data_IF_781570293144
#
_entry.id   IF_781570293144
#
_cell.length_a   1.000
_cell.length_b   1.000
_cell.length_c   1.000
_cell.angle_alpha   90.00
_cell.angle_beta   90.00
_cell.angle_gamma   90.00
#
_symmetry.space_group_name_H-M   'P 1'
#
loop_
_entity.id
_entity.type
_entity.pdbx_description
1 polymer ?
#
# COMPACT_ATOMS: atom_id res chain seq x y z
N UNK A 1 24.25 19.86 22.63
CA UNK A 1 23.34 18.54 22.88
C UNK A 1 22.33 18.36 22.15
N UNK A 2 21.64 19.52 21.81
CA UNK A 2 20.47 18.92 21.03
C UNK A 2 20.72 18.74 19.57
N UNK A 3 21.37 18.71 18.87
CA UNK A 3 21.22 18.83 17.25
C UNK A 3 22.23 16.73 17.61
N UNK A 4 22.76 16.33 18.52
CA UNK A 4 22.74 14.97 18.42
C UNK A 4 21.90 14.15 18.73
N UNK A 5 21.12 14.66 19.36
CA UNK A 5 19.48 13.75 19.77
C UNK A 5 18.91 14.26 18.33
N UNK A 6 18.29 14.98 17.84
CA UNK A 6 17.60 14.95 16.66
C UNK A 6 18.22 14.48 15.18
N UNK A 7 19.34 14.21 14.67
CA UNK A 7 20.52 12.91 14.04
C UNK A 7 19.60 11.91 14.43
N UNK A 8 19.51 11.39 15.93
CA UNK A 8 19.38 10.24 16.39
C UNK A 8 18.05 9.33 16.18
N UNK A 9 17.10 10.60 16.35
CA UNK A 9 15.71 10.13 16.35
C UNK A 9 15.05 10.24 14.61
N UNK A 10 15.58 10.77 14.58
CA UNK A 10 15.01 11.15 12.91
C UNK A 10 16.09 11.01 11.40
N UNK A 11 17.44 10.52 11.82
CA UNK A 11 18.36 10.12 10.95
C UNK A 11 18.02 8.69 10.14
N UNK A 12 17.57 8.08 10.82
CA UNK A 12 17.14 6.43 10.43
C UNK A 12 15.85 6.40 9.51
N UNK A 13 15.04 7.21 9.86
CA UNK A 13 13.20 7.16 8.93
C UNK A 13 14.14 8.05 7.89
N UNK A 14 14.81 9.38 8.00
CA UNK A 14 15.09 9.95 6.53
C UNK A 14 16.16 9.15 5.52
N UNK A 15 16.64 8.59 6.08
CA UNK A 15 17.86 7.14 5.27
C UNK A 15 17.10 6.36 4.61
N UNK A 16 15.69 5.97 5.48
CA UNK A 16 14.73 4.83 5.06
C UNK A 16 14.02 5.77 3.58
N UNK A 17 13.31 6.81 3.94
CA UNK A 17 12.88 7.27 2.88
C UNK A 17 13.48 8.09 1.94
N UNK A 18 14.94 8.55 1.78
CA UNK A 18 16.03 8.06 0.70
C UNK A 18 16.29 7.00 0.05
N UNK A 19 15.82 6.22 0.66
CA UNK A 19 16.61 4.71 -0.30
C UNK A 19 15.26 4.39 -0.81
N UNK A 20 14.11 4.31 0.13
CA UNK A 20 13.00 3.76 -0.82
C UNK A 20 13.18 4.80 -2.30
N UNK A 21 13.00 6.24 -1.73
CA UNK A 21 12.74 7.18 -2.97
C UNK A 21 14.09 6.56 -4.56
N UNK A 22 15.29 6.43 -4.08
CA UNK A 22 16.17 5.62 -5.14
C UNK A 22 15.60 4.48 -5.82
N UNK A 23 15.29 3.18 -4.83
CA UNK A 23 15.00 2.30 -5.16
C UNK A 23 13.81 2.03 -6.55
N UNK A 24 12.95 3.46 -6.01
CA UNK A 24 11.24 3.30 -6.98
C UNK A 24 12.27 3.89 -8.25
N UNK A 25 12.62 4.95 -8.21
CA UNK A 25 13.90 5.62 -9.28
C UNK A 25 14.40 4.61 -10.05
N UNK A 26 15.59 3.38 -9.84
CA UNK A 26 16.17 2.53 -9.97
C UNK A 26 15.08 1.57 -10.38
N UNK A 27 14.33 1.69 -10.37
CA UNK A 27 13.49 0.60 -10.69
C UNK A 27 12.65 1.04 -12.07
N UNK A 28 12.43 2.28 -11.94
CA UNK A 28 11.47 2.57 -13.13
C UNK A 28 12.85 2.94 -14.38
N UNK A 29 13.57 3.38 -14.03
CA UNK A 29 14.81 3.24 -14.67
C UNK A 29 15.04 1.60 -15.42
N UNK A 30 14.88 0.65 -14.31
CA UNK A 30 15.36 -0.72 -14.84
C UNK A 30 13.64 -1.14 -15.60
N UNK A 31 12.81 -0.34 -15.97
CA UNK A 31 11.77 -0.87 -16.59
C UNK A 31 10.66 -1.50 -16.21
N UNK A 32 10.09 -0.94 -15.04
CA UNK A 32 9.14 -0.60 -13.87
C UNK A 32 7.83 0.51 -14.42
N UNK A 33 6.74 0.53 -14.53
CA UNK A 33 6.01 1.81 -14.59
C UNK A 33 6.59 3.20 -14.15
N UNK A 34 6.60 4.04 -15.15
CA UNK A 34 6.62 5.32 -14.49
C UNK A 34 5.37 5.93 -13.50
N UNK A 35 6.45 6.61 -12.53
CA UNK A 35 5.09 6.95 -11.13
C UNK A 35 4.66 5.45 -10.59
N UNK A 36 5.79 4.01 -10.60
CA UNK A 36 5.03 2.92 -9.95
C UNK A 36 6.32 2.36 -9.60
N UNK A 37 7.55 2.61 -9.37
CA UNK A 37 8.85 2.32 -8.93
C UNK A 37 8.44 1.17 -7.60
N UNK A 38 7.71 1.62 -6.62
CA UNK A 38 7.06 0.34 -6.05
C UNK A 38 5.54 0.78 -5.67
N UNK A 39 4.60 0.14 -5.87
CA UNK A 39 3.34 0.09 -5.00
C UNK A 39 2.78 -1.03 -4.79
N UNK A 40 2.35 -1.37 -3.24
CA UNK A 40 1.90 -2.72 -2.59
C UNK A 40 0.42 -2.98 -3.37
N UNK A 41 -0.12 -2.06 -3.53
CA UNK A 41 -1.42 -2.51 -4.12
C UNK A 41 -1.79 -2.98 -5.57
N UNK A 42 -0.78 -1.81 -5.88
CA UNK A 42 -0.67 -2.55 -7.67
C UNK A 42 -0.14 -4.21 -8.14
N UNK A 43 0.94 -3.80 -6.89
CA UNK A 43 2.00 -5.34 -7.00
C UNK A 43 0.86 -6.66 -6.72
N UNK A 44 0.09 -6.58 -5.56
CA UNK A 44 -0.60 -7.25 -5.39
C UNK A 44 -1.23 -7.92 -5.81
N UNK A 45 -2.23 -6.72 -6.98
CA UNK A 45 -3.15 -6.95 -8.07
C UNK A 45 -2.14 -7.88 -8.99
N UNK A 46 -1.13 -7.30 -9.70
CA UNK A 46 -0.44 -8.74 -10.63
C UNK A 46 0.05 -9.46 -9.97
N UNK A 47 0.26 -9.76 -9.14
CA UNK A 47 0.50 -11.37 -8.04
C UNK A 47 -0.78 -11.93 -8.25
N UNK A 48 -2.27 -11.67 -8.14
CA UNK A 48 -3.65 -12.10 -8.05
C UNK A 48 -3.62 -12.32 -9.48
N UNK A 49 -3.31 -11.63 -10.73
CA UNK A 49 -3.28 -12.03 -12.28
C UNK A 49 -2.34 -13.08 -12.29
N UNK A 50 -1.04 -12.85 -12.10
CA UNK A 50 -0.56 -14.06 -12.28
C UNK A 50 -0.54 -15.33 -11.95
N UNK A 51 -1.60 -15.74 -10.76
CA UNK A 51 -1.89 -16.54 -9.59
C UNK A 51 -3.33 -16.80 -10.63
N UNK A 52 -3.71 -16.59 -11.86
CA UNK A 52 -5.16 -16.44 -12.59
C UNK A 52 -6.34 -16.22 -11.39
N UNK A 53 -6.40 -15.64 -10.22
CA UNK A 53 -7.73 -15.12 -9.60
C UNK A 53 -8.17 -13.90 -10.44
N UNK A 54 -7.86 -13.23 -11.21
CA UNK A 54 -8.72 -12.36 -11.85
C UNK A 54 -7.95 -12.90 -13.67
N UNK A 55 -9.26 -11.69 -14.39
CA UNK A 55 -8.79 -12.44 -15.62
C UNK A 55 -8.10 -11.35 -16.76
N UNK A 56 -7.84 -9.98 -16.02
CA UNK A 56 -7.50 -8.56 -16.81
C UNK A 56 -5.31 -8.97 -17.08
N UNK A 57 -5.81 -9.05 -18.25
CA UNK A 57 -4.90 -9.38 -18.93
C UNK A 57 -3.30 -8.42 -19.27
N UNK A 58 -3.70 -7.14 -18.89
CA UNK A 58 -2.42 -6.26 -18.57
C UNK A 58 -2.03 -5.84 -17.16
N UNK A 59 -2.56 -6.63 -16.16
CA UNK A 59 -1.85 -6.36 -14.86
C UNK A 59 -1.70 -7.83 -14.28
N UNK A 60 -1.09 -8.76 -14.94
CA UNK A 60 -0.45 -10.09 -14.55
C UNK A 60 1.10 -10.32 -14.74
N UNK A 61 1.13 -10.62 -13.17
CA UNK A 61 2.80 -10.99 -13.13
C UNK A 61 3.30 -10.92 -11.70
N UNK A 62 4.17 -12.44 -10.94
CA UNK A 62 4.57 -11.98 -10.02
C UNK A 62 6.04 -10.44 -9.82
N UNK A 63 5.55 -9.98 -8.52
CA UNK A 63 6.55 -8.85 -8.17
C UNK A 63 7.34 -9.51 -7.17
N UNK A 64 8.81 -9.72 -7.91
CA UNK A 64 9.53 -9.91 -6.79
C UNK A 64 10.22 -8.53 -5.32
N UNK A 65 10.00 -7.13 -6.24
CA UNK A 65 9.93 -6.24 -5.31
C UNK A 65 9.11 -6.63 -3.85
N UNK A 66 8.05 -6.98 -4.23
CA UNK A 66 7.42 -6.96 -2.85
C UNK A 66 6.88 -8.50 -2.06
N UNK A 67 8.15 -9.16 -2.49
CA UNK A 67 8.46 -10.56 -1.98
C UNK A 67 9.81 -9.84 -1.13
N UNK A 68 10.50 -9.36 -2.23
CA UNK A 68 11.52 -8.86 -1.11
C UNK A 68 11.57 -7.55 -0.18
N UNK A 69 10.28 -7.51 -0.07
CA UNK A 69 9.80 -6.32 1.07
C UNK A 69 9.75 -7.13 2.23
N UNK A 70 8.73 -8.11 2.42
CA UNK A 70 8.94 -8.93 3.18
C UNK A 70 9.71 -9.69 3.76
N UNK A 71 10.58 -10.47 2.97
CA UNK A 71 11.64 -11.29 3.58
C UNK A 71 12.64 -10.12 3.91
N UNK A 72 12.70 -9.29 3.43
CA UNK A 72 13.38 -8.39 4.06
C UNK A 72 13.57 -7.64 5.74
N UNK A 73 12.11 -7.39 5.59
CA UNK A 73 11.52 -7.19 6.88
C UNK A 73 11.34 -8.04 7.88
N UNK A 74 11.65 -9.50 7.18
CA UNK A 74 11.44 -10.96 8.31
C UNK A 74 12.85 -11.12 8.58
N UNK A 75 14.07 -10.93 7.62
CA UNK A 75 15.66 -10.84 7.77
C UNK A 75 15.50 -9.86 9.19
N UNK A 76 15.10 -8.72 8.93
CA UNK A 76 15.80 -7.76 9.88
C UNK A 76 15.17 -8.01 11.05
N UNK A 77 13.70 -7.92 11.62
CA UNK A 77 12.90 -9.22 13.04
C UNK A 77 13.21 -10.13 13.67
N UNK A 78 14.26 -10.81 12.62
CA UNK A 78 15.05 -11.71 13.08
C UNK A 78 16.39 -11.75 13.78
N UNK A 79 17.00 -11.06 13.28
CA UNK A 79 18.04 -10.26 13.42
C UNK A 79 18.45 -9.49 14.83
N UNK A 80 17.14 -8.25 14.58
CA UNK A 80 16.82 -7.62 15.90
C UNK A 80 16.03 -8.35 17.21
N UNK A 81 15.66 -9.87 16.73
CA UNK A 81 15.15 -10.47 17.65
C UNK A 81 13.74 -9.88 18.20
N UNK A 82 12.63 -9.14 17.18
CA UNK A 82 11.89 -8.45 16.31
C UNK A 82 10.53 -9.16 16.45
N UNK A 83 11.29 -10.35 15.97
CA UNK A 83 9.84 -11.40 15.01
C UNK A 83 9.01 -11.77 16.55
N UNK A 84 7.94 -11.82 16.05
CA UNK A 84 6.96 -12.46 16.88
C UNK A 84 5.36 -12.84 16.24
N UNK A 85 5.52 -14.21 16.50
CA UNK A 85 4.65 -14.77 15.90
C UNK A 85 3.02 -14.73 16.50
N UNK A 86 2.20 -13.69 16.19
CA UNK A 86 1.05 -13.23 17.06
C UNK A 86 -0.30 -13.00 15.82
N UNK A 87 -1.49 -13.73 16.62
CA UNK A 87 -2.93 -13.67 15.42
C UNK A 87 -4.19 -13.71 16.46
N UNK A 88 -5.13 -13.44 15.58
CA UNK A 88 -6.07 -13.87 16.37
C UNK A 88 -7.03 -12.62 17.08
N UNK A 89 -6.23 -11.22 16.84
CA UNK A 89 -7.43 -9.90 16.62
C UNK A 89 -8.30 -9.69 15.74
N UNK A 90 -9.63 -10.31 16.24
CA UNK A 90 -10.52 -10.10 15.02
C UNK A 90 -10.22 -10.45 13.24
N UNK A 91 -10.12 -11.67 12.74
CA UNK A 91 -9.64 -12.06 11.50
C UNK A 91 -10.74 -11.66 10.33
N UNK A 92 -11.71 -11.70 10.67
CA UNK A 92 -12.77 -11.52 9.64
C UNK A 92 -13.07 -9.76 9.21
N UNK A 93 -12.80 -9.35 10.51
CA UNK A 93 -13.09 -7.78 10.52
C UNK A 93 -11.58 -7.50 9.66
N UNK A 94 -10.44 -8.28 9.63
CA UNK A 94 -9.48 -7.57 9.14
C UNK A 94 -8.96 -7.65 7.54
N UNK A 95 -9.78 -8.92 7.28
CA UNK A 95 -9.57 -9.32 5.97
C UNK A 95 -10.94 -8.39 5.20
N UNK A 96 -12.33 -8.44 5.66
CA UNK A 96 -12.99 -7.12 5.23
C UNK A 96 -12.47 -5.78 4.58
N UNK A 97 -11.60 -5.26 5.85
CA UNK A 97 -11.59 -4.02 5.78
C UNK A 97 -9.94 -3.86 5.28
N UNK A 98 -9.22 -5.09 4.96
CA UNK A 98 -7.51 -5.26 3.89
C UNK A 98 -8.41 -5.11 2.66
N UNK A 99 -9.77 -5.84 2.56
CA UNK A 99 -10.53 -5.32 1.05
C UNK A 99 -10.71 -4.60 0.27
N UNK A 100 -11.38 -3.79 1.62
CA UNK A 100 -12.00 -2.44 1.15
C UNK A 100 -10.80 -1.46 0.97
N UNK A 101 -9.53 -1.48 1.68
CA UNK A 101 -8.53 -0.58 1.71
C UNK A 101 -7.87 -0.85 0.15
N UNK A 102 -7.87 -2.28 -0.82
CA UNK A 102 -7.12 -2.57 -1.63
C UNK A 102 -8.34 -2.10 -3.05
N UNK A 103 -9.92 -2.24 -2.94
CA UNK A 103 -10.68 -1.39 -3.48
C UNK A 103 -10.53 -0.03 -3.25
N UNK A 104 -10.43 0.63 -2.04
CA UNK A 104 -10.05 2.54 -2.38
C UNK A 104 -8.91 2.33 -3.13
N UNK A 105 -7.60 1.77 -2.79
CA UNK A 105 -6.31 1.95 -3.63
C UNK A 105 -6.25 1.58 -4.95
N UNK A 106 -7.52 0.91 -5.09
CA UNK A 106 -7.41 0.22 -7.19
C UNK A 106 -8.21 1.13 -7.43
N UNK A 107 -9.38 2.21 -7.00
CA UNK A 107 -9.86 2.87 -7.94
C UNK A 107 -8.97 4.19 -8.02
N UNK A 108 -7.94 4.82 -7.15
CA UNK A 108 -7.04 5.56 -7.51
C UNK A 108 -6.11 5.01 -8.15
N UNK A 109 -6.17 3.85 -8.25
CA UNK A 109 -4.77 3.26 -9.35
C UNK A 109 -3.58 3.54 -7.95
N UNK A 110 -3.20 3.66 -7.06
CA UNK A 110 -2.29 3.28 -6.03
C UNK A 110 -2.24 2.94 -4.80
N UNK A 111 -1.52 2.64 -4.13
CA UNK A 111 -1.42 2.79 -2.62
C UNK A 111 -0.77 4.08 -2.53
N UNK A 112 -0.89 4.49 -0.81
CA UNK A 112 -0.46 5.78 -0.41
C UNK A 112 0.70 5.87 -0.73
N UNK A 113 2.04 4.98 -0.77
CA UNK A 113 3.60 4.96 -0.90
C UNK A 113 3.29 5.54 -2.59
N UNK A 114 2.29 4.99 -3.86
CA UNK A 114 2.69 5.21 -4.55
C UNK A 114 2.39 6.67 -4.89
N UNK A 115 0.96 6.68 -4.55
CA UNK A 115 0.68 8.59 -4.35
C UNK A 115 2.09 9.45 -4.38
N UNK A 116 2.59 9.27 -3.24
CA UNK A 116 3.95 9.92 -2.69
C UNK A 116 4.63 10.01 -3.95
N UNK A 117 5.02 9.03 -4.51
CA UNK A 117 6.07 8.76 -5.72
C UNK A 117 4.96 9.59 -7.39
N UNK A 118 3.69 9.80 -6.93
CA UNK A 118 3.32 9.98 -8.26
C UNK A 118 3.14 11.79 -8.14
N UNK A 119 3.25 12.26 -7.03
CA UNK A 119 3.95 13.65 -6.41
C UNK A 119 5.30 14.12 -6.87
N UNK A 120 5.91 13.19 -6.56
CA UNK A 120 7.42 12.93 -6.84
C UNK A 120 7.73 13.22 -8.33
N UNK A 121 7.05 12.60 -9.32
CA UNK A 121 6.80 12.40 -10.54
C UNK A 121 6.06 13.92 -11.23
N UNK A 122 5.14 14.41 -10.54
CA UNK A 122 4.67 15.94 -11.12
C UNK A 122 3.61 15.90 -11.73
N UNK A 123 2.56 14.34 -10.72
CA UNK A 123 1.31 14.20 -11.10
C UNK A 123 0.10 14.72 -10.09
N UNK A 124 -0.25 15.70 -10.44
CA UNK A 124 -1.26 16.99 -9.92
C UNK A 124 -2.54 15.73 -9.93
N UNK A 125 -3.02 15.06 -10.27
CA UNK A 125 -3.84 14.38 -10.06
C UNK A 125 -3.37 13.25 -8.77
N UNK A 126 -2.83 13.18 -8.14
CA UNK A 126 -2.42 12.19 -6.75
C UNK A 126 -2.73 13.38 -5.47
N UNK A 127 -2.51 14.44 -5.97
CA UNK A 127 -3.33 15.59 -4.84
C UNK A 127 -4.67 15.35 -4.30
N UNK A 128 -5.82 15.22 -5.29
CA UNK A 128 -6.91 14.88 -4.47
C UNK A 128 -6.88 13.41 -4.22
N UNK A 129 -6.00 12.61 -4.56
CA UNK A 129 -5.95 11.16 -3.90
C UNK A 129 -5.43 11.69 -1.99
N UNK A 130 -4.16 12.35 -2.27
CA UNK A 130 -3.67 13.11 -0.90
C UNK A 130 -4.70 13.75 0.05
N UNK A 131 -5.61 14.23 -0.24
CA UNK A 131 -6.49 15.09 0.08
C UNK A 131 -7.55 13.90 0.55
N UNK A 132 -8.21 13.15 0.18
CA UNK A 132 -9.18 12.07 0.25
C UNK A 132 -8.31 11.10 1.46
N UNK A 133 -6.80 10.97 1.51
CA UNK A 133 -6.01 10.27 2.34
C UNK A 133 -6.03 10.52 3.39
N UNK A 134 -6.04 11.86 3.63
CA UNK A 134 -5.60 12.82 4.59
C UNK A 134 -7.39 12.65 5.76
N UNK A 135 -8.35 12.99 4.81
CA UNK A 135 -9.76 12.81 5.35
C UNK A 135 -10.06 11.47 5.60
N UNK A 136 -9.94 10.65 5.36
CA UNK A 136 -9.87 9.25 5.81
C UNK A 136 -9.29 8.53 6.84
N UNK A 137 -8.06 9.11 7.09
CA UNK A 137 -7.23 8.95 7.76
C UNK A 137 -7.88 10.39 9.36
N UNK A 138 -8.19 11.05 9.39
CA UNK A 138 -8.93 11.93 10.07
C UNK A 138 -9.89 11.54 10.82
N UNK A 139 -11.23 10.83 9.69
CA UNK A 139 -12.27 10.29 10.49
C UNK A 139 -11.58 8.96 11.48
N UNK A 140 -10.48 8.04 10.74
CA UNK A 140 -9.94 7.02 11.72
C UNK A 140 -9.27 7.69 12.92
N UNK A 141 -8.54 8.47 13.12
CA UNK A 141 -8.37 9.10 14.32
C UNK A 141 -9.46 9.31 14.93
N UNK A 142 -10.78 9.95 14.79
CA UNK A 142 -12.10 10.24 15.56
C UNK A 142 -12.34 9.39 16.05
N UNK A 143 -12.28 7.50 15.25
CA UNK A 143 -12.89 6.39 15.84
C UNK A 143 -11.56 5.99 16.65
N UNK A 144 -10.26 6.12 16.77
CA UNK A 144 -9.46 5.77 17.51
C UNK A 144 -9.82 6.43 19.16
N UNK A 145 -9.97 7.74 18.69
CA UNK A 145 -10.41 8.89 20.14
C UNK A 145 -11.61 8.05 20.95
N UNK A 146 -12.40 7.89 20.01
CA UNK A 146 -13.96 6.90 20.53
C UNK A 146 -13.48 5.47 21.54
N UNK A 147 -12.01 5.08 20.98
CA UNK A 147 -11.80 3.61 22.02
C UNK A 147 -12.63 2.32 20.66
N UNK A 148 -12.07 3.19 19.74
CA UNK A 148 -11.96 1.78 18.67
C UNK A 148 -11.05 0.62 18.71
N UNK A 149 -11.25 -0.70 18.78
CA UNK A 149 -10.50 -1.46 18.25
C UNK A 149 -10.71 -3.14 18.57
N UNK A 150 -9.93 -3.32 16.97
CA UNK A 150 -10.11 -4.42 16.79
C UNK A 150 -9.89 -5.94 17.94
N UNK A 151 -9.62 -5.67 19.12
CA UNK A 151 -8.82 -6.37 20.06
C UNK A 151 -7.37 -6.67 20.11
N UNK A 152 -7.01 -7.54 20.48
CA UNK A 152 -5.49 -8.16 21.06
C UNK A 152 -5.25 -9.40 19.91
N UNK A 153 -4.51 -9.23 19.47
CA UNK A 153 -3.63 -10.65 19.02
C UNK A 153 -2.99 -11.05 20.24
N UNK A 154 -2.88 -12.44 20.26
CA UNK A 154 -2.44 -13.54 21.03
C UNK A 154 -0.80 -13.96 20.21
N UNK A 155 0.35 -14.58 21.36
CA UNK A 155 1.40 -15.34 20.54
C UNK A 155 0.79 -16.50 20.12
N UNK A 156 1.46 -17.01 18.82
CA UNK A 156 0.82 -17.98 18.39
C UNK A 156 2.17 -19.20 18.07
N UNK A 157 2.32 -20.35 17.41
CA UNK A 157 3.76 -21.38 17.05
C UNK A 157 4.29 -20.51 16.15
N UNK A 158 5.49 -20.38 16.11
CA UNK A 158 6.31 -19.43 15.50
C UNK A 158 6.62 -20.02 13.56
N UNK A 159 6.36 -21.02 13.60
CA UNK A 159 6.09 -21.50 12.24
C UNK A 159 4.79 -20.94 11.73
N UNK A 160 3.38 -20.42 12.19
CA UNK A 160 2.36 -19.93 11.99
C UNK A 160 2.68 -18.18 11.54
N UNK A 161 4.17 -17.55 11.72
CA UNK A 161 4.65 -16.32 11.55
C UNK A 161 4.93 -16.55 9.95
N UNK A 162 5.42 -17.62 9.95
CA UNK A 162 7.04 -18.17 8.46
C UNK A 162 5.38 -17.86 7.48
N UNK A 163 4.37 -18.71 7.52
CA UNK A 163 3.28 -18.69 6.27
C UNK A 163 3.52 -17.71 5.52
N UNK A 164 2.97 -16.74 5.30
CA UNK A 164 3.02 -15.41 4.20
C UNK A 164 4.40 -15.51 3.94
N UNK A 165 5.61 -15.56 4.13
CA UNK A 165 6.92 -15.19 4.03
C UNK A 165 7.31 -16.63 3.18
N UNK A 166 6.73 -17.73 3.61
CA UNK A 166 7.09 -19.55 3.08
C UNK A 166 6.37 -19.16 1.53
N UNK A 167 4.89 -18.94 1.39
CA UNK A 167 4.27 -18.66 0.45
C UNK A 167 4.60 -17.64 -0.54
N UNK A 168 5.44 -16.29 -0.45
CA UNK A 168 5.79 -15.74 -1.24
C UNK A 168 7.26 -16.36 -2.04
N UNK A 169 7.95 -16.71 -0.62
CA UNK A 169 9.30 -17.71 -1.48
C UNK A 169 8.88 -18.82 -2.52
N UNK A 170 8.10 -19.15 -2.35
CA UNK A 170 7.21 -20.38 -3.26
C UNK A 170 6.84 -20.08 -4.15
N UNK A 171 6.26 -18.31 -4.43
CA UNK A 171 5.84 -17.82 -5.56
C UNK A 171 7.38 -17.45 -5.89
N UNK A 172 8.04 -17.19 -5.49
CA UNK A 172 9.47 -16.34 -6.55
C UNK A 172 10.04 -17.79 -7.20
N UNK A 173 9.89 -18.85 -6.28
CA UNK A 173 10.41 -20.33 -7.08
C UNK A 173 9.75 -20.80 -8.40
N UNK A 174 8.31 -20.26 -8.14
CA UNK A 174 7.36 -20.46 -9.20
C UNK A 174 7.80 -19.88 -10.45
N UNK A 175 8.02 -18.40 -10.17
CA UNK A 175 8.19 -17.88 -10.82
C UNK A 175 10.02 -17.95 -11.83
N UNK A 176 11.10 -18.49 -11.08
CA UNK A 176 12.02 -18.59 -11.49
C UNK A 176 12.41 -19.42 -11.97
N UNK A 177 11.30 -20.97 -11.71
CA UNK A 177 11.67 -22.57 -11.86
C UNK A 177 10.54 -22.73 -12.82
N UNK A 178 9.29 -22.50 -13.00
CA UNK A 178 8.10 -22.97 -13.26
C UNK A 178 7.22 -21.75 -13.84
N UNK A 179 7.87 -21.12 -14.88
CA UNK A 179 7.22 -20.04 -15.43
C UNK A 179 5.82 -20.08 -15.59
N UNK A 180 5.76 -21.44 -16.45
CA UNK A 180 4.76 -21.68 -17.57
C UNK A 180 3.42 -22.18 -16.31
N UNK A 181 3.51 -22.31 -15.43
CA UNK A 181 2.45 -22.31 -14.68
C UNK A 181 1.66 -20.94 -14.43
N UNK A 182 2.48 -19.96 -14.40
CA UNK A 182 1.92 -18.36 -14.11
C UNK A 182 1.36 -17.78 -15.69
N UNK A 183 0.58 -16.72 -15.62
CA UNK A 183 0.15 -15.67 -16.73
C UNK A 183 1.26 -14.71 -16.29
N UNK A 184 1.37 -14.12 -17.66
CA UNK A 184 2.35 -12.83 -17.96
C UNK A 184 0.94 -12.02 -18.90
N UNK A 185 1.52 -10.73 -18.44
CA UNK A 185 1.19 -9.44 -19.19
C UNK A 185 1.86 -9.62 -20.46
N UNK A 186 1.43 -9.53 -21.60
CA UNK A 186 2.32 -8.66 -22.91
C UNK A 186 2.16 -7.81 -23.44
N UNK A 187 1.24 -7.04 -22.39
CA UNK A 187 0.64 -5.65 -22.44
C UNK A 187 0.43 -5.06 -21.38
N UNK A 188 0.42 -3.54 -21.41
CA UNK A 188 0.54 -2.81 -19.99
C UNK A 188 1.22 -2.61 -18.90
N UNK A 189 0.82 -2.59 -17.72
CA UNK A 189 1.47 -2.36 -16.11
C UNK A 189 2.02 -3.90 -16.07
N UNK A 190 1.53 -4.59 -16.28
CA UNK A 190 2.12 -5.96 -15.62
C UNK A 190 3.44 -6.43 -16.95
N UNK A 191 2.94 -5.77 -18.17
CA UNK A 191 4.45 -6.32 -18.92
C UNK A 191 5.63 -5.27 -18.89
N UNK A 192 5.66 -4.57 -18.15
CA UNK A 192 6.54 -3.82 -17.41
C UNK A 192 7.25 -3.45 -16.28
N UNK A 193 8.64 -3.94 -16.73
CA UNK A 193 9.41 -5.02 -14.90
C UNK A 193 10.42 -4.79 -15.13
N UNK A 194 11.31 -4.20 -14.21
CA UNK A 194 13.03 -4.84 -14.19
C UNK A 194 13.15 -6.20 -14.33
N UNK A 195 14.08 -6.35 -14.26
CA UNK A 195 15.28 -7.52 -14.26
C UNK A 195 14.78 -7.93 -12.71
N UNK A 196 14.13 -9.25 -12.77
CA UNK A 196 13.99 -10.08 -11.28
C UNK A 196 14.77 -9.88 -10.06
N UNK A 197 16.34 -10.45 -10.26
CA UNK A 197 17.37 -9.64 -9.46
C UNK A 197 17.01 -8.34 -8.72
N UNK A 198 17.32 -7.44 -9.20
CA UNK A 198 17.43 -6.23 -9.03
C UNK A 198 15.93 -5.41 -8.34
N UNK A 199 14.74 -5.91 -8.66
CA UNK A 199 13.52 -5.87 -8.15
C UNK A 199 13.37 -6.57 -6.64
N UNK A 200 14.01 -7.92 -6.90
CA UNK A 200 14.24 -8.88 -5.44
C UNK A 200 15.27 -7.79 -4.25
N UNK A 201 16.97 -8.00 -4.90
CA UNK A 201 17.59 -7.08 -4.37
C UNK A 201 16.61 -5.21 -3.70
N UNK A 202 16.51 -4.65 -4.65
CA UNK A 202 15.31 -3.29 -4.38
C UNK A 202 14.61 -3.54 -2.86
N UNK A 203 13.72 -4.36 -2.98
CA UNK A 203 13.18 -4.79 -2.34
C UNK A 203 12.96 -5.56 -0.88
N UNK A 204 14.50 -6.12 -0.72
CA UNK A 204 15.51 -6.20 0.51
C UNK A 204 15.21 -5.30 1.10
N UNK A 205 16.29 -4.20 0.21
CA UNK A 205 16.87 -3.35 0.93
C UNK A 205 15.87 -2.69 1.55
N UNK A 206 14.36 -1.69 0.94
CA UNK A 206 13.30 -1.61 1.27
C UNK A 206 12.47 -1.89 2.55
N UNK A 207 12.45 -3.26 2.22
CA UNK A 207 12.07 -3.95 3.31
C UNK A 207 12.82 -3.84 4.93
N UNK A 208 14.08 -4.15 4.67
CA UNK A 208 15.12 -4.15 6.44
C UNK A 208 14.62 -2.82 6.69
N UNK A 209 15.03 -1.65 6.10
CA UNK A 209 14.72 -0.23 5.99
C UNK A 209 13.82 0.04 7.23
N UNK A 210 12.44 -0.07 6.14
CA UNK A 210 11.30 0.11 6.44
C UNK A 210 10.61 -0.79 7.74
N UNK A 211 11.08 -1.87 7.87
CA UNK A 211 11.33 -2.83 9.21
C UNK A 211 11.50 -1.50 10.75
N UNK A 212 12.60 -1.15 10.20
CA UNK A 212 13.84 -0.45 11.48
C UNK A 212 13.53 0.54 11.37
N UNK A 213 13.05 1.11 10.44
CA UNK A 213 12.24 2.54 10.44
C UNK A 213 10.84 2.67 11.41
N UNK A 214 10.36 1.62 10.99
CA UNK A 214 8.65 1.41 11.39
C UNK A 214 7.78 2.55 10.56
N UNK A 215 8.36 2.49 8.94
CA UNK A 215 7.91 3.17 7.99
C UNK A 215 6.74 3.07 7.55
N UNK A 216 5.40 4.08 7.89
CA UNK A 216 3.94 3.96 7.61
C UNK A 216 3.19 5.16 7.16
N UNK A 217 2.98 5.18 5.80
CA UNK A 217 2.46 6.34 5.48
C UNK A 217 0.65 7.36 6.32
N UNK A 218 -0.14 5.86 6.50
CA UNK A 218 -1.32 6.20 7.58
C UNK A 218 -0.91 6.60 8.93
N UNK A 219 0.51 6.35 9.21
CA UNK A 219 1.17 6.36 10.38
C UNK A 219 1.55 7.82 10.46
N UNK A 220 2.19 8.28 9.77
CA UNK A 220 3.02 9.59 9.59
C UNK A 220 1.74 10.68 9.76
N UNK A 221 0.71 10.69 8.82
CA UNK A 221 -0.16 11.94 9.42
C UNK A 221 -1.05 11.28 10.71
N UNK A 222 -1.39 10.35 10.96
CA UNK A 222 -2.23 9.89 12.30
C UNK A 222 -1.43 10.48 13.62
N UNK A 223 0.35 10.58 13.46
CA UNK A 223 0.87 10.51 14.91
C UNK A 223 0.91 12.57 14.78
N UNK A 224 1.09 12.91 13.99
CA UNK A 224 1.19 14.42 13.58
C UNK A 224 0.12 14.66 14.07
N UNK A 225 -1.17 14.34 13.75
CA UNK A 225 -2.35 14.84 14.23
C UNK A 225 -2.77 15.04 15.74
N UNK A 226 -2.38 13.23 16.30
CA UNK A 226 -2.54 12.82 17.59
C UNK A 226 -1.53 13.33 18.51
N UNK A 227 -0.22 13.07 17.98
CA UNK A 227 0.80 13.13 19.03
C UNK A 227 1.73 14.28 18.71
N UNK A 228 1.28 15.18 17.75
CA UNK A 228 2.22 16.13 17.51
C UNK A 228 3.85 15.94 17.24
N UNK A 229 3.90 14.07 16.73
CA UNK A 229 4.74 13.73 16.15
C UNK A 229 4.82 13.59 14.79
N UNK A 230 6.36 14.16 14.27
CA UNK A 230 6.47 14.11 12.54
C UNK A 230 7.44 13.58 12.42
N UNK A 231 7.69 12.70 13.13
CA UNK A 231 8.81 11.34 12.67
C UNK A 231 8.78 10.84 11.57
N UNK A 232 7.28 10.00 11.51
CA UNK A 232 6.87 9.15 10.63
C UNK A 232 6.80 9.97 8.91
N UNK A 233 6.08 11.23 9.13
CA UNK A 233 6.16 12.17 8.50
C UNK A 233 7.11 12.51 7.70
N UNK A 234 8.17 12.82 8.38
CA UNK A 234 9.82 13.36 7.52
C UNK A 234 10.12 11.95 6.60
N UNK A 235 10.09 10.70 7.03
CA UNK A 235 10.30 9.63 5.95
C UNK A 235 8.99 9.87 4.58
N UNK A 236 8.02 10.23 4.62
CA UNK A 236 7.24 10.37 3.67
C UNK A 236 8.23 11.77 2.97
N UNK A 237 8.34 12.51 3.55
CA UNK A 237 8.96 13.92 2.72
C UNK A 237 9.99 13.42 2.05
N UNK A 238 10.62 12.91 2.42
CA UNK A 238 11.99 12.54 2.31
C UNK A 238 11.86 11.25 1.27
N UNK A 239 11.05 10.56 0.75
CA UNK A 239 10.69 9.62 -0.44
C UNK A 239 10.04 10.83 -1.44
N UNK A 240 9.13 11.55 -1.48
CA UNK A 240 8.73 13.08 -1.93
C UNK A 240 10.00 13.62 -2.68
N UNK A 241 10.65 14.33 -1.62
CA UNK A 241 11.58 14.77 -2.02
C UNK A 241 12.58 14.32 -2.69
N UNK A 242 13.58 12.88 -1.87
CA UNK A 242 13.99 11.70 -3.05
C UNK A 242 13.66 11.86 -4.93
N UNK A 243 12.08 11.79 -4.82
CA UNK A 243 11.50 11.18 -6.08
C UNK A 243 11.49 12.35 -6.97
N UNK A 244 11.26 13.64 -6.28
CA UNK A 244 11.00 14.94 -6.96
C UNK A 244 12.28 15.08 -7.55
N UNK A 245 13.71 15.03 -6.83
CA UNK A 245 15.14 15.71 -7.37
C UNK A 245 15.36 14.41 -8.73
N UNK A 246 15.22 13.53 -8.10
CA UNK A 246 15.31 11.91 -8.85
C UNK A 246 15.19 12.60 -10.69
N UNK A 247 13.70 12.58 -10.81
CA UNK A 247 12.50 12.82 -11.73
C UNK A 247 13.55 14.16 -12.42
N UNK A 248 13.50 15.54 -12.04
CA UNK A 248 14.40 16.54 -12.61
C UNK A 248 15.73 16.00 -13.17
N UNK A 249 16.79 15.47 -12.36
CA UNK A 249 17.84 15.30 -12.99
C UNK A 249 17.83 14.35 -14.06
N UNK A 250 16.79 13.44 -14.00
CA UNK A 250 16.62 12.39 -15.12
C UNK A 250 15.44 13.20 -15.93
N UNK A 251 14.96 14.17 -16.21
CA UNK A 251 14.16 14.87 -17.21
C UNK A 251 13.22 13.94 -17.27
N UNK A 252 12.42 13.30 -16.50
CA UNK A 252 11.35 12.68 -16.18
C UNK A 252 10.45 13.17 -15.62
N UNK A 253 10.38 14.43 -14.85
CA UNK A 253 9.53 14.87 -14.66
C UNK A 253 8.69 15.90 -15.16
N UNK A 254 7.41 15.39 -15.05
CA UNK A 254 5.80 16.25 -15.50
C UNK A 254 5.19 16.74 -14.67
N UNK A 255 4.95 18.20 -14.27
CA UNK A 255 4.34 18.43 -13.68
C UNK A 255 2.90 18.56 -14.62
N UNK A 256 1.51 18.01 -14.87
CA UNK A 256 0.72 17.70 -15.42
C UNK A 256 -0.46 17.58 -14.63
N UNK A 257 -1.96 17.89 -14.39
CA UNK A 257 -3.05 17.15 -14.23
C UNK A 257 -3.53 16.46 -14.67
N UNK A 258 -3.38 16.44 -16.41
CA UNK A 258 -3.58 15.56 -17.40
C UNK A 258 -3.17 14.40 -17.91
N UNK A 259 -3.63 13.13 -18.18
CA UNK A 259 -2.46 12.11 -19.37
C UNK A 259 -1.10 12.04 -18.27
N UNK A 260 -1.24 11.61 -16.97
CA UNK A 260 -0.12 11.03 -16.08
C UNK A 260 -0.29 9.72 -16.04
N UNK A 261 1.16 9.08 -16.18
CA UNK A 261 1.54 7.59 -16.49
C UNK A 261 0.75 6.66 -15.55
N UNK A 262 -0.43 5.82 -16.02
CA UNK A 262 -1.13 4.91 -15.17
C UNK A 262 -2.48 5.70 -13.79
N UNK A 263 -2.80 6.56 -14.54
CA UNK A 263 -3.85 7.73 -13.59
C UNK A 263 -4.72 8.28 -14.34
N UNK A 264 -5.79 8.41 -13.47
CA UNK A 264 -7.59 8.90 -13.99
C UNK A 264 -7.62 10.69 -13.74
N UNK A 265 -7.95 11.39 -14.44
CA UNK A 265 -8.47 12.89 -13.73
C UNK A 265 -9.73 12.57 -13.06
N UNK A 266 -10.76 11.28 -12.68
CA UNK A 266 -11.92 11.73 -11.82
C UNK A 266 -11.82 11.82 -10.65
N UNK A 267 -10.94 13.46 -9.92
CA UNK A 267 -10.60 13.46 -8.84
C UNK A 267 -11.11 13.30 -7.60
N UNK A 268 -12.84 13.44 -7.76
CA UNK A 268 -13.57 13.23 -6.79
C UNK A 268 -13.75 11.72 -6.47
N UNK A 269 -13.05 11.11 -7.79
CA UNK A 269 -13.32 9.18 -7.39
C UNK A 269 -11.87 9.00 -6.40
N UNK A 270 -10.70 9.52 -7.52
CA UNK A 270 -9.85 9.14 -6.69
C UNK A 270 -9.45 10.08 -5.39
N UNK A 271 -9.85 11.23 -4.64
CA UNK A 271 -10.41 11.24 -3.27
C UNK A 271 -10.86 9.89 -2.19
N UNK A 272 -12.32 9.99 -2.70
CA UNK A 272 -12.93 9.56 -2.31
C UNK A 272 -12.48 7.45 -2.16
N UNK A 273 -11.89 7.36 -3.12
CA UNK A 273 -11.27 5.70 -2.86
C UNK A 273 -10.03 6.05 -1.83
N UNK A 274 -9.19 6.69 -1.51
CA UNK A 274 -8.27 7.35 -0.58
C UNK A 274 -8.53 7.58 0.39
N UNK A 275 -9.67 8.01 0.56
CA UNK A 275 -10.11 8.34 1.82
C UNK A 275 -10.60 7.01 2.49
N UNK A 276 -11.35 6.10 1.58
CA UNK A 276 -11.75 4.41 1.99
C UNK A 276 -10.63 3.85 2.28
N UNK A 277 -9.16 4.02 1.42
CA UNK A 277 -8.04 3.10 1.78
C UNK A 277 -7.43 4.09 3.22
N UNK A 278 -7.55 5.23 3.61
CA UNK A 278 -6.80 6.02 4.49
C UNK A 278 -7.90 5.70 6.01
N UNK A 279 -9.22 5.59 5.86
CA UNK A 279 -9.74 5.10 7.50
C UNK A 279 -9.81 3.71 7.33
N UNK A 280 -9.97 3.18 6.55
CA UNK A 280 -9.39 1.47 6.75
C UNK A 280 -8.00 1.42 7.07
N UNK A 281 -6.90 2.37 7.02
CA UNK A 281 -5.64 1.90 6.94
C UNK A 281 -5.19 2.52 8.71
N UNK A 282 -6.29 3.50 9.22
CA UNK A 282 -6.34 3.12 10.43
C UNK A 282 -6.92 2.29 11.27
N UNK A 283 -7.95 2.08 10.89
CA UNK A 283 -8.60 1.04 11.24
C UNK A 283 -7.80 -0.58 11.69
N UNK A 284 -6.62 -0.90 10.56
CA UNK A 284 -5.83 -1.66 10.54
C UNK A 284 -4.77 -1.54 11.41
N UNK A 285 -4.01 -0.62 11.82
CA UNK A 285 -3.51 -0.03 12.52
C UNK A 285 -2.15 0.51 11.41
N UNK A 286 -2.44 0.29 9.92
CA UNK A 286 -1.02 0.57 9.68
C UNK A 286 -1.67 0.57 7.68
N UNK A 287 -0.81 1.32 7.10
CA UNK A 287 -1.34 1.65 5.48
C UNK A 287 -0.75 0.20 4.38
N UNK A 288 -0.95 -0.02 3.79
CA UNK A 288 -1.18 -1.58 2.84
C UNK A 288 0.75 -2.03 3.40
N UNK A 289 1.17 -1.04 2.71
CA UNK A 289 3.39 -0.90 3.08
C UNK A 289 3.64 -1.73 4.02
N UNK A 290 2.86 -1.24 5.59
CA UNK A 290 2.80 -1.69 7.01
C UNK A 290 2.61 -2.67 7.17
N UNK A 291 1.46 -3.11 6.81
CA UNK A 291 0.53 -4.32 6.83
C UNK A 291 1.44 -5.42 6.61
N UNK A 292 1.95 -5.03 5.03
CA UNK A 292 3.36 -6.19 4.58
C UNK A 292 3.90 -6.68 5.06
N UNK A 293 4.67 -5.00 5.78
CA UNK A 293 6.09 -5.52 6.93
C UNK A 293 5.44 -5.87 7.68
N UNK A 294 4.27 -5.88 8.72
CA UNK A 294 4.36 -6.27 9.93
C UNK A 294 3.65 -8.06 9.89
N UNK A 295 2.93 -8.50 8.44
CA UNK A 295 3.00 -9.85 8.03
C UNK A 295 4.88 -10.52 7.67
N UNK A 296 5.88 -9.45 7.57
CA UNK A 296 7.09 -10.51 7.55
C UNK A 296 7.56 -10.45 9.01
N UNK A 297 6.94 -9.50 9.82
CA UNK A 297 7.52 -9.12 11.09
C UNK A 297 6.81 -10.81 12.43
N UNK A 298 6.36 -11.83 11.23
CA UNK A 298 5.14 -13.02 11.90
C UNK A 298 3.97 -12.30 12.40
N UNK A 299 3.45 -11.03 12.01
CA UNK A 299 1.84 -10.96 12.46
C UNK A 299 0.89 -11.51 11.50
N UNK A 300 0.36 -12.49 12.22
CA UNK A 300 -0.87 -13.34 11.15
C UNK A 300 -2.31 -12.28 10.99
N UNK A 301 -1.92 -11.59 11.81
CA UNK A 301 -3.73 -10.15 11.66
C UNK A 301 -3.05 -9.91 10.26
N UNK A 302 -1.76 -9.32 10.18
CA UNK A 302 -1.64 -8.64 9.05
C UNK A 302 -1.43 -9.57 8.02
N UNK A 303 -0.73 -10.62 8.12
CA UNK A 303 -1.21 -11.40 7.03
C UNK A 303 -2.72 -11.65 6.42
N UNK A 304 -3.49 -11.88 7.55
CA UNK A 304 -4.89 -11.83 7.44
C UNK A 304 -5.32 -10.81 6.27
N UNK A 305 -4.61 -9.36 6.79
CA UNK A 305 -5.38 -8.43 6.35
C UNK A 305 -4.96 -8.15 4.86
N UNK A 306 -3.57 -8.79 4.75
CA UNK A 306 -3.03 -9.12 3.06
C UNK A 306 -4.00 -10.03 2.10
N UNK A 307 -4.22 -11.42 3.05
CA UNK A 307 -4.92 -11.89 2.00
C UNK A 307 -6.20 -11.25 1.25
N UNK A 308 -7.32 -9.99 2.37
CA UNK A 308 -8.18 -9.45 2.22
C UNK A 308 -7.51 -8.13 0.75
N UNK A 309 -6.76 -8.07 1.21
CA UNK A 309 -6.08 -7.52 0.03
C UNK A 309 -5.88 -7.78 -1.39
N UNK A 310 -5.45 -9.32 -1.58
CA UNK A 310 -5.33 -9.91 -2.54
C UNK A 310 -6.87 -10.50 -3.03
N UNK A 311 -7.73 -10.71 -2.23
CA UNK A 311 -9.03 -11.09 -3.25
C UNK A 311 -9.48 -9.25 -3.25
N UNK A 312 -9.08 -8.74 -2.44
CA UNK A 312 -10.02 -6.98 -2.74
C UNK A 312 -9.43 -6.93 -4.36
N UNK A 313 -8.05 -7.16 -5.03
CA UNK A 313 -7.34 -6.96 -6.06
C UNK A 313 -7.83 -8.01 -7.01
N UNK A 314 -8.68 -9.06 -7.03
CA UNK A 314 -9.14 -10.23 -7.87
C UNK A 314 -10.70 -9.53 -7.72
N UNK A 315 -11.05 -9.19 -7.03
CA UNK A 315 -13.04 -8.82 -7.13
C UNK A 315 -13.10 -7.72 -8.04
N UNK A 316 -11.81 -6.37 -7.71
CA UNK A 316 -11.88 -5.14 -8.38
C UNK A 316 -11.64 -5.28 -9.33
N UNK A 317 -10.86 -6.18 -10.21
CA UNK A 317 -10.73 -6.77 -11.83
C UNK A 317 -11.87 -7.52 -12.12
N UNK A 318 -12.54 -8.22 -11.47
CA UNK A 318 -13.61 -9.25 -12.25
C UNK A 318 -14.97 -8.64 -12.30
N UNK A 319 -15.12 -7.61 -11.32
CA UNK A 319 -15.82 -6.93 -11.04
C UNK A 319 -16.11 -5.75 -11.63
N UNK A 320 -14.82 -5.41 -12.26
CA UNK A 320 -14.85 -3.74 -13.10
C UNK A 320 -14.76 -2.78 -12.04
N UNK A 321 -14.52 -2.89 -10.86
CA UNK A 321 -14.75 -1.76 -9.71
C UNK A 321 -12.79 -0.59 -9.77
N UNK A 322 -12.22 -1.34 -9.92
CA UNK A 322 -10.79 -0.84 -10.05
C UNK A 322 -10.82 0.36 -11.38
N UNK A 323 -10.22 1.61 -10.96
CA UNK A 323 -10.06 2.71 -12.36
C UNK A 323 -9.28 2.04 -13.05
N UNK A 324 -9.72 2.76 -14.40
CA UNK A 324 -8.86 3.01 -15.49
C UNK A 324 -8.17 3.83 -15.88
N UNK A 325 -6.61 3.88 -16.11
CA UNK A 325 -5.66 4.81 -16.56
C UNK A 325 -6.72 5.69 -17.76
N UNK A 326 -6.48 7.41 -17.72
CA UNK A 326 -6.71 8.08 -19.14
C UNK A 326 -5.69 7.45 -20.43
N UNK A 327 -6.19 7.89 -21.31
CA UNK A 327 -5.90 7.13 -22.59
C UNK A 327 -5.75 8.32 -23.14
N UNK A 328 -5.00 8.06 -24.65
CA UNK A 328 -5.27 9.20 -25.93
C UNK A 328 -5.54 8.31 -26.98
N UNK A 329 -7.02 8.29 -27.84
CA UNK A 329 -7.50 7.31 -28.96
C UNK A 329 -6.14 7.76 -30.29
N UNK A 330 -6.29 7.01 -31.14
CA UNK A 330 -5.92 6.98 -31.88
C UNK A 330 -6.01 8.39 -32.93
N UNK A 331 -7.30 8.62 -32.44
CA UNK A 331 -7.57 10.23 -33.50
C UNK A 331 -7.12 11.76 -32.73
N UNK A 332 -6.26 11.61 -31.73
CA UNK A 332 -5.59 12.19 -30.65
C UNK A 332 -6.39 12.84 -29.33
N UNK A 333 -8.03 12.44 -29.60
CA UNK A 333 -8.61 12.67 -28.61
C UNK A 333 -8.68 12.00 -27.16
N UNK A 334 -8.62 12.60 -26.19
CA UNK A 334 -8.17 12.47 -24.96
C UNK A 334 -9.31 11.70 -24.23
N UNK A 335 -9.21 10.41 -23.89
CA UNK A 335 -9.69 9.89 -23.46
C UNK A 335 -9.79 9.67 -21.86
N UNK A 336 -10.82 9.90 -20.75
CA UNK A 336 -11.24 10.37 -19.46
C UNK A 336 -11.10 8.78 -18.90
N UNK A 337 -10.20 8.00 -18.55
CA UNK A 337 -10.47 6.91 -17.20
C UNK A 337 -11.17 7.04 -16.34
N UNK A 338 -10.92 6.02 -15.05
CA UNK A 338 -11.49 6.27 -14.20
C UNK A 338 -12.65 5.17 -13.54
N UNK A 339 -13.26 5.44 -12.77
CA UNK A 339 -14.18 4.05 -11.90
C UNK A 339 -15.65 4.27 -12.61
N UNK A 340 -16.10 2.94 -13.50
CA UNK A 340 -17.42 2.63 -13.88
C UNK A 340 -18.51 3.12 -12.33
N UNK A 341 -19.60 2.51 -12.66
CA UNK A 341 -21.06 2.46 -11.36
C UNK A 341 -20.52 1.46 -10.86
N UNK A 342 -20.12 0.54 -10.78
CA UNK A 342 -19.69 -0.90 -10.25
C UNK A 342 -18.48 0.25 -9.22
N UNK A 343 -17.44 0.15 -9.73
CA UNK A 343 -16.60 0.92 -8.77
C UNK A 343 -17.42 2.28 -8.03
N UNK A 344 -18.27 2.40 -8.57
CA UNK A 344 -18.98 3.84 -7.60
C UNK A 344 -19.74 3.19 -6.19
N UNK A 345 -20.56 1.82 -6.73
CA UNK A 345 -21.32 1.79 -5.55
C UNK A 345 -20.39 0.95 -4.77
N UNK A 346 -19.01 0.35 -5.20
CA UNK A 346 -17.85 -0.91 -4.26
C UNK A 346 -17.53 0.64 -3.14
N UNK A 347 -17.22 1.80 -3.74
CA UNK A 347 -16.63 2.55 -3.03
C UNK A 347 -17.70 3.15 -1.49
N UNK A 348 -19.05 3.53 -2.05
CA UNK A 348 -20.45 3.86 -1.03
C UNK A 348 -20.13 2.36 0.15
N UNK A 349 -20.32 1.11 -0.31
CA UNK A 349 -20.87 -0.11 0.06
C UNK A 349 -19.32 0.01 1.45
N UNK A 350 -17.87 0.00 0.83
CA UNK A 350 -16.70 0.30 1.26
C UNK A 350 -17.02 1.52 2.56
N UNK A 351 -17.68 2.89 2.34
CA UNK A 351 -17.76 3.05 3.51
C UNK A 351 -18.77 2.73 4.55
N UNK A 352 -20.12 2.00 4.20
CA UNK A 352 -21.01 1.57 5.07
C UNK A 352 -20.76 0.58 5.81
N UNK A 353 -19.43 -0.28 5.26
CA UNK A 353 -19.07 -1.44 5.61
C UNK A 353 -18.07 -0.91 6.99
N UNK A 354 -17.29 0.07 6.63
CA UNK A 354 -16.57 0.46 7.69
C UNK A 354 -16.78 0.99 8.52
N UNK A 355 -18.11 2.25 8.07
CA UNK A 355 -18.28 2.71 9.55
C UNK A 355 -19.13 1.75 10.23
N UNK A 356 -19.78 0.46 9.77
CA UNK A 356 -20.63 -0.56 10.02
C UNK A 356 -19.55 -1.35 11.49
N UNK A 357 -18.22 -1.87 10.68
CA UNK A 357 -16.79 -2.42 11.47
C UNK A 357 -16.61 -1.57 12.58
N UNK A 358 -16.60 0.08 12.30
CA UNK A 358 -16.38 0.86 12.94
C UNK A 358 -17.30 1.14 14.67
N UNK A 359 -18.37 1.20 14.27
CA UNK A 359 -19.70 0.92 15.23
C UNK A 359 -19.76 -0.16 16.46
N UNK A 360 -19.49 -1.23 15.62
CA UNK A 360 -19.89 -2.28 16.40
C UNK A 360 -18.35 -3.10 17.43
N UNK A 361 -17.21 -2.43 16.90
CA UNK A 361 -15.91 -2.18 17.94
C UNK A 361 -16.16 -1.22 18.73
N UNK A 362 -16.91 -0.03 18.86
CA UNK A 362 -16.40 0.96 19.69
C UNK A 362 -16.93 0.22 20.97
N UNK A 363 -16.50 0.82 22.21
CA UNK A 363 -16.93 0.54 23.62
C UNK A 363 -18.32 0.77 23.49
N UNK A 364 -19.04 -0.04 24.48
CA UNK A 364 -20.98 0.19 24.49
C UNK A 364 -20.64 1.25 25.42
N UNK A 365 -21.37 2.43 25.93
CA UNK A 365 -21.69 3.31 26.77
C UNK A 365 -22.57 2.11 27.66
N UNK A 366 -21.61 1.57 28.40
CA UNK A 366 -22.73 1.41 30.14
C UNK A 366 -23.56 2.49 30.46
N UNK A 367 -24.64 2.59 30.46
CA UNK A 367 -25.46 3.36 31.23
C UNK A 367 -25.04 3.13 32.74
N UNK A 368 -24.40 4.17 33.02
CA UNK A 368 -24.08 4.06 34.53
C UNK A 368 -25.62 4.70 34.96
N UNK A 369 -26.41 3.02 35.53
CA UNK A 369 -27.05 3.25 36.56
C UNK A 369 -26.85 3.78 37.68
N UNK A 370 -27.51 5.38 37.91
CA UNK A 370 -27.72 5.98 39.25
C UNK A 370 -28.65 5.39 39.89
N UNK A 371 -28.16 4.33 40.30
CA UNK A 371 -28.96 4.15 42.08
C UNK A 371 -28.49 4.56 43.17
#
# INVERSE_FOLDING_TARGET
MREKSWFREYGLILAAGVAVGIAALILTASGNPKNMGFCIACFLRDIAGALGLHSAANVQYIRPEIIGIVVGAAAAALAAREFRAKAGASPACRFVLGMFVMIGALVFLGCPLRMVIRLGGGDLTAVAGLVGFIAGILVGVVCLKKGFSLGRAYPVRMGEGFVLSGILMALLGLLLLVPTLLKFSEAGPGSMRAFWGISLAAGLVVGVLAQRSRLCMAGGIRDAVMLRDFKLLSGFLAIWGTVTIGNLVLGSYSLSALSQPIAHSQYLWSALGMALAGWGSILLGGCPLRQWILAGEGNGDSAVTVLGMIVGAAVSHNFGLAGAADSVAEDGTYVVGGIGTAGMAAVAIGFAVLLAITVTHLPKTEAVSRD
#
